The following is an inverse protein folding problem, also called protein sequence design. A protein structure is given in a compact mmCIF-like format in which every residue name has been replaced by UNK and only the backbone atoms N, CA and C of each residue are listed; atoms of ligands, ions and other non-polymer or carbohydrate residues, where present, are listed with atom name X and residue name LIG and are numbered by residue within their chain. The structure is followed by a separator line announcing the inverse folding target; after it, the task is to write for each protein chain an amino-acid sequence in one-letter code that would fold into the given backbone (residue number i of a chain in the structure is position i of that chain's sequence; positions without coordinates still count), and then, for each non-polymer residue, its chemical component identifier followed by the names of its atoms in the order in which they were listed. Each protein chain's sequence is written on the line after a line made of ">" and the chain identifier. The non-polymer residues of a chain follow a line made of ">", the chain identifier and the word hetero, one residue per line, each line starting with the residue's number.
data_IF_882070539002
#
_entry.id   IF_882070539002
#
_cell.length_a   1.000
_cell.length_b   1.000
_cell.length_c   1.000
_cell.angle_alpha   90.00
_cell.angle_beta   90.00
_cell.angle_gamma   90.00
#
_symmetry.space_group_name_H-M   'P 1'
#
loop_
_entity.id
_entity.type
_entity.pdbx_description
1 polymer ?
#
# COMPACT_ATOMS: atom_id res chain seq x y z
N UNK A 1 -12.28 7.22 11.45
CA UNK A 1 -11.89 6.25 11.64
C UNK A 1 -11.19 6.53 12.70
N UNK A 2 -10.93 6.11 14.27
CA UNK A 2 -9.86 6.42 15.11
C UNK A 2 -9.67 5.49 15.54
N UNK A 3 -8.33 4.85 15.20
CA UNK A 3 -7.67 3.78 15.72
C UNK A 3 -6.70 4.19 16.73
N UNK A 4 -6.82 3.15 17.35
CA UNK A 4 -5.78 3.75 19.18
C UNK A 4 -4.70 3.03 18.91
N UNK A 5 -3.50 3.74 18.04
CA UNK A 5 -2.17 3.59 17.56
C UNK A 5 -1.40 3.86 19.31
N UNK A 6 -0.66 3.29 19.37
CA UNK A 6 0.42 3.91 20.17
C UNK A 6 1.05 4.77 19.49
N UNK A 7 1.31 6.07 20.60
CA UNK A 7 2.09 7.49 19.91
C UNK A 7 3.62 6.80 19.10
N UNK A 8 4.00 7.50 18.12
CA UNK A 8 5.22 7.29 17.54
C UNK A 8 5.42 5.92 16.82
N UNK A 9 4.28 4.95 17.02
CA UNK A 9 4.53 3.61 16.61
C UNK A 9 4.15 3.78 14.75
N UNK A 10 5.07 3.09 14.29
CA UNK A 10 4.85 2.62 12.74
C UNK A 10 3.30 2.08 12.60
N UNK A 11 2.10 2.55 11.73
CA UNK A 11 0.95 2.12 11.81
C UNK A 11 0.43 1.89 10.55
N UNK A 12 0.05 0.66 10.40
CA UNK A 12 -0.60 0.18 8.78
C UNK A 12 -2.18 -0.34 9.70
N UNK A 13 -2.78 -0.07 8.36
CA UNK A 13 -4.19 -0.59 8.77
C UNK A 13 -4.20 -1.71 6.83
N UNK A 14 -4.50 -2.75 7.37
CA UNK A 14 -5.27 -3.78 6.24
C UNK A 14 -6.78 -3.73 6.06
N UNK A 15 -6.93 -3.23 5.13
CA UNK A 15 -9.00 -3.46 5.27
C UNK A 15 -8.90 -4.33 4.13
N UNK A 16 -9.78 -5.31 4.19
CA UNK A 16 -10.48 -6.47 3.65
C UNK A 16 -11.91 -6.13 3.15
N UNK A 17 -12.11 -6.04 1.68
CA UNK A 17 -13.42 -5.85 1.13
C UNK A 17 -13.97 -6.92 0.55
N UNK A 18 -15.11 -7.40 0.83
CA UNK A 18 -16.06 -8.59 0.19
C UNK A 18 -16.65 -8.26 -1.48
N UNK A 19 -16.49 -6.86 -1.48
CA UNK A 19 -16.98 -6.17 -2.71
C UNK A 19 -15.85 -4.47 -3.02
N UNK A 20 -15.88 -5.04 -4.36
CA UNK A 20 -15.52 -3.49 -4.68
C UNK A 20 -16.57 -2.34 -4.20
N UNK A 21 -15.46 -1.12 -3.75
CA UNK A 21 -16.13 0.16 -3.17
C UNK A 21 -16.76 1.32 -4.13
N UNK A 22 -18.16 1.04 -4.60
CA UNK A 22 -18.92 1.81 -4.94
C UNK A 22 -18.72 3.41 -5.22
N UNK A 23 -18.48 4.03 -6.34
CA UNK A 23 -18.38 5.36 -6.13
C UNK A 23 -19.38 5.59 -6.03
N UNK A 24 -19.98 6.87 -4.90
CA UNK A 24 -21.34 7.49 -4.80
C UNK A 24 -21.51 7.92 -5.79
N UNK A 25 -22.74 7.78 -6.29
CA UNK A 25 -23.10 8.56 -7.53
C UNK A 25 -23.43 9.64 -7.54
N UNK A 26 -23.73 10.26 -6.29
CA UNK A 26 -24.55 11.13 -5.61
C UNK A 26 -23.84 12.68 -5.63
N UNK A 27 -24.21 13.47 -6.27
CA UNK A 27 -23.11 14.93 -5.95
C UNK A 27 -23.63 15.76 -5.50
N UNK A 28 -24.88 15.49 -4.15
CA UNK A 28 -25.40 15.88 -3.26
C UNK A 28 -24.94 15.46 -1.60
N UNK A 29 -24.56 15.71 -1.11
CA UNK A 29 -23.89 15.97 0.49
C UNK A 29 -22.16 16.69 0.98
N UNK A 30 -22.24 16.49 1.90
CA UNK A 30 -20.66 16.73 2.76
C UNK A 30 -19.68 15.40 2.49
N UNK A 31 -20.00 14.05 2.24
CA UNK A 31 -19.37 13.49 1.42
C UNK A 31 -17.85 13.82 1.19
N UNK A 32 -17.93 14.28 0.10
CA UNK A 32 -16.59 14.69 -0.28
C UNK A 32 -15.73 14.86 1.01
N UNK A 33 -16.03 16.48 1.08
CA UNK A 33 -15.40 17.42 2.16
C UNK A 33 -15.18 16.16 3.64
N UNK A 34 -15.95 15.45 3.92
CA UNK A 34 -15.83 14.35 4.89
C UNK A 34 -14.36 13.64 4.33
N UNK A 35 -14.22 12.77 3.35
CA UNK A 35 -13.50 11.54 2.88
C UNK A 35 -12.31 12.47 2.74
N UNK A 36 -12.10 13.92 1.91
CA UNK A 36 -11.13 14.90 1.85
C UNK A 36 -10.63 14.85 3.11
N UNK A 37 -10.98 15.00 4.59
CA UNK A 37 -10.98 15.47 5.89
C UNK A 37 -10.42 14.09 6.21
N UNK A 38 -10.58 12.57 6.36
CA UNK A 38 -10.39 11.26 6.56
C UNK A 38 -9.19 10.93 5.75
N UNK A 39 -8.84 11.25 4.69
CA UNK A 39 -7.69 11.20 3.99
C UNK A 39 -6.76 12.21 4.27
N UNK A 40 -6.94 13.54 4.98
CA UNK A 40 -5.80 14.28 5.37
C UNK A 40 -5.38 13.95 6.32
N UNK A 41 -6.69 13.44 7.52
CA UNK A 41 -5.87 12.91 8.90
C UNK A 41 -4.97 11.21 8.86
N UNK A 42 -5.43 10.66 8.00
CA UNK A 42 -4.72 9.67 7.84
C UNK A 42 -3.32 9.69 7.39
N UNK A 43 -3.27 10.59 5.68
CA UNK A 43 -2.06 11.12 5.69
C UNK A 43 -0.98 12.06 6.88
N UNK A 44 -1.56 12.93 7.85
CA UNK A 44 -1.12 13.41 8.98
C UNK A 44 -1.09 12.61 10.24
N UNK A 45 -1.81 11.47 10.29
CA UNK A 45 -1.08 10.55 11.40
C UNK A 45 -0.14 9.35 10.93
N UNK A 46 0.13 9.40 9.56
CA UNK A 46 0.92 8.94 9.12
C UNK A 46 0.78 7.23 9.08
N UNK A 47 -0.79 7.05 8.96
CA UNK A 47 -0.75 5.83 8.32
C UNK A 47 -0.77 4.81 7.10
N UNK A 48 -0.57 3.60 6.96
CA UNK A 48 -0.38 3.15 5.57
C UNK A 48 -2.07 2.00 5.90
N UNK A 49 -2.46 2.59 4.37
CA UNK A 49 -3.40 1.95 4.22
C UNK A 49 -3.34 0.96 2.99
N UNK A 50 -3.49 -0.36 3.28
CA UNK A 50 -3.42 -1.70 2.61
C UNK A 50 -4.84 -2.02 1.88
N UNK A 51 -5.29 -2.45 1.28
CA UNK A 51 -6.49 -2.86 0.88
C UNK A 51 -6.70 -4.33 -0.24
N UNK A 52 -7.26 -4.91 0.34
CA UNK A 52 -7.86 -6.33 -0.47
C UNK A 52 -8.68 -6.19 -0.48
N UNK A 53 -9.34 -6.17 -2.31
CA UNK A 53 -10.58 -5.95 -2.54
C UNK A 53 -10.72 -6.73 -3.48
N UNK A 54 -12.14 -7.41 -4.26
CA UNK A 54 -12.60 -8.05 -5.73
C UNK A 54 -12.14 -7.33 -6.64
N UNK A 55 -11.53 -8.06 -7.69
CA UNK A 55 -10.90 -6.90 -9.10
C UNK A 55 -11.46 -8.12 -10.37
N UNK A 56 -12.82 -8.22 -10.41
CA UNK A 56 -13.10 -9.27 -11.47
C UNK A 56 -12.62 -8.60 -13.09
N UNK A 57 -12.12 -7.37 -13.22
CA UNK A 57 -11.65 -6.33 -14.70
C UNK A 57 -11.01 -6.85 -14.93
N UNK A 58 -9.74 -6.81 -13.95
CA UNK A 58 -8.39 -6.14 -13.64
C UNK A 58 -7.77 -7.20 -15.42
N UNK A 59 -7.11 -6.71 -16.07
CA UNK A 59 -6.69 -6.93 -16.87
C UNK A 59 -5.47 -5.91 -17.43
N UNK A 60 -4.51 -6.32 -18.51
CA UNK A 60 -3.29 -6.08 -18.70
C UNK A 60 -3.36 -5.53 -20.31
N UNK A 61 -3.10 -4.48 -20.88
CA UNK A 61 -3.08 -4.20 -22.04
C UNK A 61 -2.01 -5.07 -22.89
N UNK A 62 -2.75 -5.35 -24.06
CA UNK A 62 -2.23 -6.51 -25.25
C UNK A 62 -1.98 -7.80 -24.42
N UNK A 63 -1.93 -8.12 -23.21
CA UNK A 63 -2.21 -9.77 -22.58
C UNK A 63 -3.45 -10.65 -22.60
N UNK A 64 -3.17 -11.49 -23.05
CA UNK A 64 -4.76 -12.17 -22.27
C UNK A 64 -4.61 -12.38 -20.78
N UNK A 65 -6.43 -12.67 -20.37
CA UNK A 65 -6.65 -12.79 -19.05
C UNK A 65 -6.02 -13.75 -17.92
N UNK A 66 -4.94 -14.59 -18.46
CA UNK A 66 -4.30 -15.19 -17.92
C UNK A 66 -2.91 -14.39 -17.41
N UNK A 67 -2.21 -13.84 -17.95
CA UNK A 67 -1.43 -12.71 -17.33
C UNK A 67 -1.85 -11.85 -16.39
N UNK A 68 -3.22 -11.58 -16.22
CA UNK A 68 -3.65 -10.52 -14.60
C UNK A 68 -4.01 -12.02 -13.88
N UNK A 69 -4.27 -12.99 -14.07
CA UNK A 69 -4.14 -13.81 -12.52
C UNK A 69 -2.59 -13.91 -12.02
N UNK A 70 -1.68 -13.76 -12.49
CA UNK A 70 -0.56 -13.62 -11.96
C UNK A 70 0.09 -12.10 -11.06
N UNK A 71 -0.89 -11.35 -11.11
CA UNK A 71 -1.19 -10.33 -10.38
C UNK A 71 -1.70 -10.22 -8.97
N UNK A 72 -0.42 -9.93 -7.98
CA UNK A 72 -0.44 -10.33 -6.53
C UNK A 72 -1.35 -8.45 -6.37
N UNK A 73 -1.06 -7.28 -6.46
CA UNK A 73 -1.01 -6.20 -6.39
C UNK A 73 -1.12 -5.41 -6.61
N UNK A 74 -1.07 -3.97 -6.65
CA UNK A 74 -0.30 -2.62 -7.43
C UNK A 74 -0.45 -1.50 -6.47
N UNK A 75 0.70 -0.68 -6.61
CA UNK A 75 0.21 0.58 -5.41
C UNK A 75 -0.23 1.88 -6.78
N UNK A 76 0.80 2.73 -6.20
CA UNK A 76 0.92 3.87 -7.13
C UNK A 76 1.96 4.11 -8.32
N UNK A 77 2.68 3.05 -8.01
CA UNK A 77 4.00 3.09 -9.09
C UNK A 77 4.40 2.00 -9.68
N UNK A 78 4.19 0.57 -8.98
CA UNK A 78 3.97 -0.65 -9.63
C UNK A 78 3.13 -1.37 -9.31
N UNK A 79 3.13 -2.64 -10.14
CA UNK A 79 2.42 -3.65 -10.21
C UNK A 79 3.38 -4.67 -9.39
N UNK A 80 2.75 -5.55 -8.10
CA UNK A 80 3.42 -7.05 -7.98
C UNK A 80 2.90 -8.15 -8.26
N UNK A 81 3.31 -9.24 -8.73
CA UNK A 81 3.53 -10.01 -9.60
C UNK A 81 3.68 -11.59 -7.89
N UNK A 82 3.20 -12.50 -8.87
CA UNK A 82 3.54 -14.13 -7.89
C UNK A 82 4.97 -14.31 -7.99
N UNK A 83 5.65 -13.93 -9.08
CA UNK A 83 7.44 -14.17 -8.87
C UNK A 83 7.97 -13.47 -8.07
N UNK A 84 7.61 -12.50 -7.38
CA UNK A 84 8.00 -11.30 -6.86
C UNK A 84 8.02 -11.91 -5.37
N UNK A 85 7.51 -13.27 -4.56
CA UNK A 85 7.91 -13.68 -3.72
C UNK A 85 8.74 -14.30 -3.10
N UNK A 86 9.77 -14.55 -4.41
CA UNK A 86 10.89 -15.00 -3.72
C UNK A 86 12.38 -13.93 -4.57
N UNK A 87 11.87 -12.70 -4.57
CA UNK A 87 12.84 -11.55 -4.09
C UNK A 87 12.99 -10.86 -3.12
N UNK A 88 14.07 -10.64 -2.72
CA UNK A 88 14.91 -9.90 -1.79
C UNK A 88 14.26 -8.78 -1.28
N UNK A 89 13.93 -8.29 -2.68
CA UNK A 89 13.59 -6.34 -2.52
C UNK A 89 12.34 -6.59 -3.02
N UNK A 90 11.07 -5.78 -2.95
CA UNK A 90 10.02 -5.60 -3.49
C UNK A 90 10.10 -4.47 -3.91
N UNK A 91 10.39 -4.52 -5.49
CA UNK A 91 10.08 -3.11 -6.47
C UNK A 91 8.69 -3.10 -7.19
N UNK A 92 8.39 -4.44 -7.29
CA UNK A 92 7.23 -4.38 -8.45
C UNK A 92 7.49 -4.13 -10.18
N UNK A 93 6.89 -4.17 -10.49
CA UNK A 93 6.91 -3.46 -12.66
C UNK A 93 6.11 -2.53 -12.27
N UNK A 94 6.87 -1.47 -12.83
CA UNK A 94 6.89 -0.17 -13.03
C UNK A 94 5.86 0.04 -14.65
N UNK A 95 6.84 -0.73 -15.32
CA UNK A 95 5.92 -0.60 -16.49
C UNK A 95 4.98 -1.35 -17.05
N UNK A 96 4.94 -2.38 -16.43
CA UNK A 96 3.19 -3.32 -16.38
C UNK A 96 2.26 -2.27 -15.31
N UNK A 97 2.63 -1.73 -14.75
CA UNK A 97 1.59 -0.38 -14.24
C UNK A 97 1.01 0.45 -15.25
N UNK A 98 1.95 0.49 -16.18
CA UNK A 98 1.58 1.32 -17.13
C UNK A 98 -0.04 0.91 -18.16
N UNK A 99 -0.10 -0.42 -17.71
CA UNK A 99 -1.01 -1.08 -18.82
C UNK A 99 -1.56 -1.84 -18.34
N UNK A 100 -2.33 -1.95 -16.92
CA UNK A 100 -2.72 -2.38 -15.78
C UNK A 100 -4.88 -1.77 -16.06
N UNK A 101 -5.42 -2.46 -16.31
CA UNK A 101 -7.03 -1.74 -15.89
C UNK A 101 -7.93 -2.33 -15.16
N UNK A 102 -8.72 -1.66 -14.84
CA UNK A 102 -9.99 -2.51 -13.66
C UNK A 102 -10.79 -0.90 -13.37
N UNK A 103 -11.93 -1.28 -13.21
CA UNK A 103 -12.62 -0.62 -13.10
C UNK A 103 -12.41 0.61 -11.63
N UNK A 104 -13.01 1.62 -11.77
CA UNK A 104 -12.47 3.13 -10.94
C UNK A 104 -13.30 2.67 -9.75
N UNK A 105 -12.65 2.78 -8.20
CA UNK A 105 -13.11 2.42 -7.10
C UNK A 105 -12.54 3.29 -5.87
N UNK A 106 -12.88 3.46 -5.12
CA UNK A 106 -13.07 4.98 -3.96
C UNK A 106 -11.77 4.57 -3.12
N UNK A 107 -12.07 3.07 -2.88
CA UNK A 107 -11.07 2.47 -1.91
C UNK A 107 -9.86 2.12 -2.54
N UNK A 108 -10.02 2.14 -4.41
CA UNK A 108 -8.27 1.72 -4.56
C UNK A 108 -7.61 3.01 -5.14
N UNK A 109 -8.99 3.71 -5.09
CA UNK A 109 -8.13 5.76 -5.33
C UNK A 109 -7.96 6.55 -4.09
N UNK A 110 -8.77 5.85 -2.58
CA UNK A 110 -8.31 6.79 -1.74
C UNK A 110 -6.46 5.99 -0.88
N UNK A 111 -6.57 4.16 -0.99
CA UNK A 111 -5.24 3.32 -0.58
C UNK A 111 -3.52 3.97 -1.56
N UNK A 112 -4.21 4.46 -2.71
CA UNK A 112 -3.05 4.84 -3.65
C UNK A 112 -2.57 6.09 -3.06
N UNK A 113 -3.40 7.08 -2.75
CA UNK A 113 -3.49 8.17 -2.57
C UNK A 113 -2.38 8.76 -1.20
N UNK A 114 -2.91 7.26 -0.17
CA UNK A 114 -1.79 7.51 0.65
C UNK A 114 -0.72 6.35 0.97
N UNK A 115 -0.18 6.60 -0.20
CA UNK A 115 1.20 5.42 -0.70
C UNK A 115 0.68 4.36 0.37
N UNK A 116 -0.27 3.87 0.01
CA UNK A 116 -0.93 2.46 0.07
C UNK A 116 -0.83 1.32 -1.30
N UNK A 117 -1.00 -0.47 -1.06
CA UNK A 117 -1.40 -1.38 -2.34
C UNK A 117 -2.62 -1.66 -2.04
N UNK A 118 -3.48 -1.87 -3.06
CA UNK A 118 -4.00 -2.76 -3.37
C UNK A 118 -3.94 -4.11 -3.87
N UNK A 119 -4.52 -5.12 -3.55
CA UNK A 119 -4.15 -6.29 -3.45
C UNK A 119 -5.66 -7.61 -4.12
N UNK A 120 -5.27 -7.71 -5.32
CA UNK A 120 -6.46 -8.66 -5.72
C UNK A 120 -7.26 -10.12 -4.95
N UNK A 121 -7.94 -9.84 -4.47
CA UNK A 121 -8.75 -10.66 -3.66
C UNK A 121 -8.69 -12.19 -4.55
N UNK A 122 -9.61 -11.90 -5.77
CA UNK A 122 -9.93 -12.98 -6.68
C UNK A 122 -8.76 -13.97 -7.04
N UNK A 123 -8.13 -12.80 -7.22
CA UNK A 123 -6.29 -13.95 -7.94
C UNK A 123 -6.10 -14.25 -6.57
N UNK A 124 -6.19 -14.38 -5.26
CA UNK A 124 -5.95 -15.05 -4.30
C UNK A 124 -7.10 -16.38 -3.93
N UNK A 125 -7.75 -16.06 -4.02
CA UNK A 125 -9.78 -16.94 -3.99
C UNK A 125 -9.22 -17.85 -4.87
N UNK A 126 -9.43 -17.70 -6.32
CA UNK A 126 -9.16 -18.49 -7.55
C UNK A 126 -7.75 -19.59 -7.76
N UNK A 127 -6.80 -18.73 -7.32
CA UNK A 127 -5.17 -19.39 -7.15
C UNK A 127 -5.13 -20.35 -6.43
N UNK A 128 -4.23 -21.51 -7.11
CA UNK A 128 -3.94 -22.61 -6.06
C UNK A 128 -3.23 -22.68 -5.24
N UNK A 129 -3.08 -23.70 -4.28
CA UNK A 129 -2.38 -23.54 -3.20
C UNK A 129 -1.42 -22.48 -3.18
N UNK A 130 -0.03 -22.98 -4.03
CA UNK A 130 0.89 -22.61 -4.29
C UNK A 130 1.13 -20.78 -4.83
N UNK A 131 0.20 -20.80 -5.40
CA UNK A 131 0.23 -19.57 -6.21
C UNK A 131 -0.84 -18.50 -4.58
N UNK A 132 -1.28 -19.32 -3.56
CA UNK A 132 -2.02 -18.55 -2.55
C UNK A 132 -0.73 -18.49 -1.76
N UNK A 133 0.37 -19.38 -1.64
CA UNK A 133 1.25 -18.89 -0.67
C UNK A 133 2.32 -17.53 -1.39
N UNK A 134 2.63 -17.73 -2.32
CA UNK A 134 3.31 -16.65 -3.04
C UNK A 134 2.28 -14.70 -2.70
N UNK A 135 1.14 -15.07 -3.08
CA UNK A 135 0.33 -13.89 -2.99
C UNK A 135 0.18 -13.35 -1.27
N UNK A 136 0.64 -14.43 -0.34
CA UNK A 136 1.11 -14.03 1.13
C UNK A 136 1.69 -13.13 1.06
N UNK A 137 3.15 -14.07 0.93
CA UNK A 137 4.81 -13.70 1.04
C UNK A 137 4.74 -12.40 0.60
N UNK A 138 4.01 -11.94 -0.89
CA UNK A 138 4.30 -10.37 -1.53
C UNK A 138 3.38 -9.93 -1.02
N UNK A 139 2.30 -9.80 -0.54
CA UNK A 139 1.74 -9.27 0.63
C UNK A 139 2.48 -8.89 1.88
N UNK A 140 2.61 -9.73 2.86
CA UNK A 140 4.09 -9.44 3.58
C UNK A 140 4.83 -8.87 3.88
N UNK A 141 5.66 -8.56 2.42
CA UNK A 141 6.91 -8.32 2.29
C UNK A 141 6.70 -6.93 2.02
N UNK A 142 5.68 -6.20 0.96
CA UNK A 142 5.04 -5.31 1.09
C UNK A 142 4.62 -4.30 1.81
N UNK A 143 3.38 -4.95 2.84
CA UNK A 143 3.30 -4.40 4.33
C UNK A 143 4.30 -4.09 4.88
N UNK A 144 5.53 -4.75 4.96
CA UNK A 144 6.72 -4.70 5.94
C UNK A 144 7.45 -3.97 5.05
N UNK A 145 7.75 -3.50 3.61
CA UNK A 145 8.81 -2.76 2.98
C UNK A 145 7.99 -1.10 3.37
N UNK A 146 6.52 -1.21 3.11
CA UNK A 146 5.85 0.27 3.63
C UNK A 146 5.91 0.77 4.85
N UNK A 147 6.71 0.14 6.06
CA UNK A 147 6.58 0.44 7.41
C UNK A 147 8.02 0.34 7.89
N UNK A 148 9.19 -0.23 6.79
CA UNK A 148 10.26 -0.11 7.48
C UNK A 148 11.44 0.66 6.23
N UNK A 149 10.49 0.54 5.41
CA UNK A 149 11.67 1.00 4.06
C UNK A 149 11.40 2.85 4.36
N UNK A 150 10.79 3.69 5.16
CA UNK A 150 10.54 4.49 5.62
C UNK A 150 10.99 5.38 6.98
N UNK A 151 11.39 6.39 6.60
CA UNK A 151 12.04 6.79 8.04
C UNK A 151 11.35 8.34 7.98
N UNK A 152 10.57 8.40 8.98
CA UNK A 152 9.33 8.89 9.57
C UNK A 152 9.27 10.23 10.46
N UNK A 153 9.30 11.40 10.81
CA UNK A 153 9.72 12.40 11.42
C UNK A 153 8.35 12.59 11.89
N UNK A 154 8.00 12.54 13.65
CA UNK A 154 7.02 13.28 13.89
C UNK A 154 6.86 14.13 14.96
N UNK A 155 5.85 15.34 15.03
CA UNK A 155 5.96 15.70 15.86
C UNK A 155 4.39 15.74 17.00
N UNK A 156 4.78 15.51 18.03
CA UNK A 156 3.87 14.91 19.19
C UNK A 156 3.26 15.51 19.91
N UNK A 157 2.08 15.82 19.87
CA UNK A 157 1.44 17.00 21.24
C UNK A 157 0.57 16.60 22.34
N UNK A 158 0.31 17.11 23.50
CA UNK A 158 -0.69 16.21 24.57
C UNK A 158 -1.68 17.16 24.13
N UNK A 159 -3.23 16.41 24.02
CA UNK A 159 -4.23 17.46 23.57
C UNK A 159 -5.08 16.73 25.17
N UNK A 160 -6.01 16.99 25.44
CA UNK A 160 -6.89 16.50 26.38
C UNK A 160 -8.19 16.15 25.90
N UNK A 161 -8.01 15.20 25.61
CA UNK A 161 -9.41 14.39 25.27
C UNK A 161 -10.85 14.08 25.44
N UNK A 162 -11.34 13.24 25.51
CA UNK A 162 -12.90 13.49 26.27
C UNK A 162 -12.67 13.09 27.93
N UNK A 163 -11.52 12.47 28.21
CA UNK A 163 -11.71 12.78 30.35
C UNK A 163 -10.72 12.59 30.56
N UNK A 164 -9.54 12.19 29.76
CA UNK A 164 -7.56 12.07 30.03
C UNK A 164 -6.79 12.48 28.61
N UNK A 165 -5.79 12.64 29.41
CA UNK A 165 -4.78 13.33 28.17
C UNK A 165 -4.59 12.29 27.35
N UNK A 166 -4.48 12.34 25.97
CA UNK A 166 -4.13 12.25 24.90
C UNK A 166 -2.70 12.28 23.96
N UNK A 167 -1.99 11.38 23.92
CA UNK A 167 -1.09 12.12 22.74
C UNK A 167 -1.00 12.07 21.09
N UNK A 168 -0.88 12.87 20.65
CA UNK A 168 -1.46 12.96 19.22
C UNK A 168 0.04 13.06 18.38
N UNK A 169 0.53 12.55 17.38
CA UNK A 169 2.00 12.36 16.73
C UNK A 169 1.44 12.97 15.10
N UNK A 170 1.71 13.66 14.73
CA UNK A 170 1.48 14.36 13.29
C UNK A 170 2.72 14.41 12.37
N UNK A 171 2.63 12.99 11.53
CA UNK A 171 3.89 13.36 10.84
C UNK A 171 4.35 14.82 9.50
N UNK A 172 5.49 15.04 9.86
CA UNK A 172 6.02 16.23 9.95
C UNK A 172 7.00 16.00 8.34
N UNK A 173 7.31 15.08 8.32
CA UNK A 173 8.52 14.72 7.26
C UNK A 173 8.58 13.16 6.87
N UNK A 174 8.65 13.01 5.81
CA UNK A 174 8.89 11.42 5.67
C UNK A 174 10.17 11.22 4.23
N UNK A 175 11.01 10.24 4.45
CA UNK A 175 12.10 9.80 3.50
C UNK A 175 12.26 8.53 3.41
N UNK A 176 12.12 8.20 1.98
CA UNK A 176 12.90 6.87 2.00
C UNK A 176 14.26 6.59 2.16
N UNK A 177 14.70 5.38 3.07
CA UNK A 177 15.58 4.95 3.19
C UNK A 177 16.12 4.40 1.81
N UNK A 178 17.40 5.22 1.67
CA UNK A 178 18.16 4.10 0.51
C UNK A 178 18.33 2.97 0.65
N UNK A 179 17.81 2.29 -0.45
CA UNK A 179 17.79 0.72 -0.47
C UNK A 179 19.24 -0.10 0.02
N UNK A 180 19.41 -0.82 0.75
CA UNK A 180 20.22 -1.24 1.16
C UNK A 180 21.44 -1.90 0.52
N UNK A 181 20.95 -1.96 -1.02
CA UNK A 181 21.61 -2.64 -2.13
C UNK A 181 22.53 -1.82 -2.55
N UNK A 182 22.27 0.22 -2.39
CA UNK A 182 23.18 0.73 -2.89
C UNK A 182 24.97 0.23 -1.42
N UNK A 183 24.64 0.18 -0.54
CA UNK A 183 26.15 -0.27 0.26
C UNK A 183 26.80 -1.54 -0.40
N UNK A 184 26.32 -2.30 -0.94
CA UNK A 184 26.76 -3.71 -0.95
C UNK A 184 27.53 -3.16 -2.44
N UNK A 185 26.81 -2.71 -3.36
CA UNK A 185 27.66 -2.23 -4.54
C UNK A 185 28.69 -1.79 -4.59
N UNK A 186 28.25 -0.51 -3.66
CA UNK A 186 29.74 0.42 -3.13
C UNK A 186 30.91 -0.56 -2.57
N UNK A 187 30.69 -1.88 -1.95
CA UNK A 187 31.52 -2.67 -1.50
C UNK A 187 32.47 -3.42 -2.44
N UNK A 188 31.64 -3.76 -3.04
CA UNK A 188 32.18 -4.66 -4.86
C UNK A 188 32.84 -3.65 -5.74
N UNK A 189 32.27 -2.85 -5.69
CA UNK A 189 33.25 -1.26 -6.56
C UNK A 189 34.50 -1.40 -5.74
N UNK A 190 34.29 -1.09 -4.65
CA UNK A 190 35.90 -0.91 -3.98
C UNK A 190 36.77 -1.98 -3.93
N UNK A 191 36.22 -3.02 -3.67
CA UNK A 191 37.43 -4.18 -4.12
C UNK A 191 37.88 -4.50 -5.41
N UNK A 192 37.56 -4.07 -6.40
CA UNK A 192 37.92 -4.07 -7.58
C UNK A 192 38.90 -3.02 -8.29
N UNK A 193 39.22 -2.38 -7.23
CA UNK A 193 39.94 -1.34 -7.22
C UNK A 193 41.43 -1.34 -6.34
N UNK A 194 41.62 -2.88 -6.52
CA UNK A 194 43.08 -3.29 -5.87
C UNK A 194 44.06 -3.73 -6.84
#
# INVERSE_FOLDING_TARGET
>A
MFYPFRPEAVKSVVAVYGKPCEKSVLPLSSLPLKSLLGKIAVIRSGIKLNVITPLTDLSIEGKDSKSADSIVGFDAEAVYVQGDAKKKTLRGDEELFKHIKYSPDTCIDFAQSVDGAVFASDNFIHGKAGLRKNFLQVLSHKVINDLTGVEIQQECSCEIGRFYPITRCNVVSRREKEPLVSKVERKLLKSKII
#
